data_IF_517111173767
#
_entry.id   IF_517111173767
#
_cell.length_a   1.000
_cell.length_b   1.000
_cell.length_c   1.000
_cell.angle_alpha   90.00
_cell.angle_beta   90.00
_cell.angle_gamma   90.00
#
_symmetry.space_group_name_H-M   'P 1'
#
loop_
_entity.id
_entity.type
_entity.pdbx_description
1 polymer ?
2 non-polymer ?
3 non-polymer ?
4 water ?
#
# COMPACT_ATOMS: atom_id res chain seq x y z
N UNK A 8 -25.85 20.07 -9.39
CA UNK A 8 -25.51 21.38 -8.74
C UNK A 8 -23.99 21.60 -8.61
N UNK A 9 -23.57 22.82 -8.96
CA UNK A 9 -22.21 23.37 -8.77
C UNK A 9 -21.17 23.09 -9.85
N UNK A 10 -21.09 23.97 -10.85
CA UNK A 10 -20.18 23.80 -11.98
C UNK A 10 -18.92 24.68 -11.84
N UNK A 11 -17.76 24.05 -11.91
CA UNK A 11 -16.48 24.68 -11.68
C UNK A 11 -16.27 25.91 -12.57
N UNK A 12 -16.56 25.76 -13.85
CA UNK A 12 -16.25 26.80 -14.82
C UNK A 12 -17.15 28.04 -14.69
N UNK A 13 -18.43 27.81 -14.40
CA UNK A 13 -19.33 28.88 -14.00
C UNK A 13 -18.82 29.64 -12.75
N UNK A 14 -18.51 28.91 -11.68
CA UNK A 14 -18.05 29.52 -10.46
C UNK A 14 -16.73 30.23 -10.67
N UNK A 15 -16.00 29.83 -11.70
CA UNK A 15 -14.71 30.44 -12.03
C UNK A 15 -14.90 31.83 -12.63
N UNK A 16 -16.05 32.02 -13.28
CA UNK A 16 -16.39 33.28 -13.94
C UNK A 16 -16.67 34.43 -12.98
N UNK A 17 -16.66 34.18 -11.67
CA UNK A 17 -16.78 35.23 -10.67
C UNK A 17 -15.53 35.35 -9.80
N UNK A 18 -15.03 36.57 -9.64
CA UNK A 18 -13.82 36.81 -8.87
C UNK A 18 -14.12 37.44 -7.50
N UNK A 31 -17.59 29.91 2.57
CA UNK A 31 -16.84 30.69 1.59
C UNK A 31 -17.15 30.26 0.15
N UNK A 32 -16.88 31.14 -0.83
CA UNK A 32 -16.88 30.74 -2.24
C UNK A 32 -15.59 29.98 -2.63
N UNK A 33 -14.58 30.05 -1.76
CA UNK A 33 -13.33 29.31 -1.94
C UNK A 33 -13.49 27.84 -1.52
N UNK A 34 -14.57 27.54 -0.80
CA UNK A 34 -14.92 26.16 -0.48
C UNK A 34 -15.78 25.57 -1.60
N UNK A 35 -16.69 26.37 -2.14
CA UNK A 35 -17.49 25.97 -3.29
C UNK A 35 -16.63 25.78 -4.56
N UNK A 36 -15.58 26.58 -4.72
CA UNK A 36 -14.64 26.43 -5.83
C UNK A 36 -13.85 25.10 -5.76
N UNK A 37 -13.13 24.90 -4.65
CA UNK A 37 -12.40 23.64 -4.45
C UNK A 37 -13.24 22.36 -4.66
N UNK A 38 -14.44 22.33 -4.10
CA UNK A 38 -15.31 21.17 -4.26
C UNK A 38 -15.74 21.00 -5.71
N UNK A 39 -16.02 22.12 -6.37
CA UNK A 39 -16.51 22.10 -7.75
C UNK A 39 -15.40 21.65 -8.71
N UNK A 41 -12.76 19.75 -7.78
CA UNK A 41 -12.69 18.31 -7.54
C UNK A 41 -13.79 17.57 -8.29
N UNK A 42 -15.02 18.11 -8.22
CA UNK A 42 -16.18 17.54 -8.89
C UNK A 42 -16.05 17.45 -10.39
N UNK A 43 -15.45 18.49 -10.98
CA UNK A 43 -15.20 18.58 -12.42
C UNK A 43 -14.05 17.65 -12.84
N UNK A 44 -13.06 17.53 -11.96
CA UNK A 44 -11.91 16.65 -12.20
C UNK A 44 -12.38 15.21 -12.29
N UNK A 45 -13.24 14.82 -11.37
CA UNK A 45 -13.82 13.48 -11.37
C UNK A 45 -14.71 13.26 -12.58
N UNK A 46 -15.50 14.27 -12.95
CA UNK A 46 -16.35 14.21 -14.14
C UNK A 46 -15.51 14.02 -15.42
N UNK A 47 -14.31 14.59 -15.45
CA UNK A 47 -13.41 14.44 -16.61
C UNK A 47 -12.53 13.19 -16.57
N UNK A 48 -12.53 12.51 -15.43
CA UNK A 48 -11.77 11.28 -15.30
C UNK A 48 -10.29 11.56 -15.11
N UNK A 49 -10.01 12.65 -14.41
CA UNK A 49 -8.65 13.15 -14.25
C UNK A 49 -7.93 12.41 -13.14
N UNK A 50 -6.65 12.16 -13.37
CA UNK A 50 -5.83 11.53 -12.37
C UNK A 50 -5.35 12.56 -11.34
N UNK A 51 -4.84 13.71 -11.79
CA UNK A 51 -4.31 14.71 -10.85
C UNK A 51 -4.74 16.18 -11.10
N UNK A 52 -4.78 16.98 -10.03
CA UNK A 52 -5.04 18.42 -10.11
C UNK A 52 -3.83 19.19 -9.60
N UNK A 53 -3.44 20.25 -10.29
CA UNK A 53 -2.30 21.05 -9.88
C UNK A 53 -2.71 22.48 -9.67
N UNK A 54 -2.46 23.00 -8.48
CA UNK A 54 -2.54 24.44 -8.23
C UNK A 54 -1.14 25.04 -7.97
N UNK A 55 -0.68 25.85 -8.92
CA UNK A 55 0.66 26.42 -8.82
C UNK A 55 0.66 27.94 -8.91
N UNK A 56 1.62 28.55 -8.22
CA UNK A 56 1.80 29.99 -8.23
C UNK A 56 3.01 30.42 -9.10
N UNK A 57 2.75 31.31 -10.05
CA UNK A 57 3.81 32.01 -10.78
C UNK A 57 3.76 33.49 -10.43
N UNK A 58 4.90 34.16 -10.55
CA UNK A 58 5.06 35.53 -10.06
C UNK A 58 3.89 36.47 -10.46
N UNK A 59 3.55 36.50 -11.74
CA UNK A 59 2.57 37.44 -12.27
C UNK A 59 1.17 36.86 -12.46
N UNK A 60 0.95 35.61 -12.03
CA UNK A 60 -0.32 34.91 -12.27
C UNK A 60 -0.36 33.56 -11.57
N UNK A 61 -1.56 33.00 -11.42
CA UNK A 61 -1.74 31.67 -10.84
C UNK A 61 -2.24 30.66 -11.90
N UNK A 62 -2.21 29.37 -11.58
CA UNK A 62 -2.45 28.36 -12.60
C UNK A 62 -3.04 27.07 -12.03
N UNK A 63 -4.09 26.59 -12.68
CA UNK A 63 -4.73 25.33 -12.32
C UNK A 63 -4.63 24.38 -13.49
N UNK A 64 -4.04 23.21 -13.27
CA UNK A 64 -3.94 22.24 -14.36
C UNK A 64 -4.57 20.90 -13.99
N UNK A 65 -5.06 20.18 -14.99
CA UNK A 65 -5.64 18.87 -14.81
C UNK A 65 -4.87 17.85 -15.63
N UNK A 66 -4.52 16.72 -15.03
CA UNK A 66 -4.01 15.65 -15.89
C UNK A 66 -5.10 14.64 -16.23
N UNK A 67 -5.42 14.53 -17.53
CA UNK A 67 -6.35 13.47 -17.97
C UNK A 67 -5.76 12.50 -19.00
N UNK A 68 -5.76 11.22 -18.65
CA UNK A 68 -5.15 10.13 -19.45
C UNK A 68 -3.74 10.43 -19.94
N UNK A 69 -2.91 10.94 -19.04
CA UNK A 69 -1.53 11.28 -19.35
C UNK A 69 -1.37 12.76 -19.63
N UNK A 70 -2.31 13.31 -20.39
CA UNK A 70 -2.24 14.68 -20.92
C UNK A 70 -2.50 15.75 -19.86
N UNK A 71 -1.55 16.67 -19.71
CA UNK A 71 -1.69 17.78 -18.77
C UNK A 71 -2.14 19.01 -19.55
N UNK A 72 -2.97 19.85 -18.93
CA UNK A 72 -3.57 21.01 -19.62
C UNK A 72 -3.91 22.08 -18.61
N UNK A 73 -3.95 23.32 -19.06
CA UNK A 73 -4.35 24.41 -18.18
C UNK A 73 -5.84 24.59 -18.37
N UNK A 74 -6.56 24.70 -17.25
CA UNK A 74 -8.01 24.79 -17.31
C UNK A 74 -8.45 26.13 -16.73
N UNK A 75 -7.59 26.74 -15.93
CA UNK A 75 -7.90 28.05 -15.39
C UNK A 75 -6.65 28.80 -14.92
N UNK A 76 -6.66 30.11 -15.15
CA UNK A 76 -5.63 30.99 -14.65
C UNK A 76 -6.26 32.17 -13.88
N UNK A 77 -6.76 31.90 -12.66
CA UNK A 77 -7.35 32.96 -11.84
C UNK A 77 -6.28 33.90 -11.29
N UNK A 78 -6.71 35.00 -10.66
CA UNK A 78 -5.78 35.99 -10.11
C UNK A 78 -4.80 35.45 -9.06
N UNK A 79 -3.56 35.91 -9.13
CA UNK A 79 -2.51 35.58 -8.17
C UNK A 79 -2.98 35.75 -6.72
N UNK A 80 -3.87 36.71 -6.48
CA UNK A 80 -4.37 36.99 -5.13
C UNK A 80 -5.01 35.78 -4.45
N UNK A 81 -5.58 34.89 -5.24
CA UNK A 81 -6.31 33.75 -4.69
C UNK A 81 -5.41 32.65 -4.12
N UNK A 82 -4.12 32.65 -4.48
CA UNK A 82 -3.21 31.53 -4.17
C UNK A 82 -3.15 31.11 -2.69
N UNK A 83 -2.98 32.07 -1.77
CA UNK A 83 -2.91 31.75 -0.34
C UNK A 83 -4.20 31.10 0.19
N UNK A 84 -5.32 31.45 -0.44
CA UNK A 84 -6.62 30.94 -0.03
C UNK A 84 -6.87 29.51 -0.49
N UNK A 85 -6.54 29.20 -1.75
CA UNK A 85 -6.75 27.85 -2.27
C UNK A 85 -5.80 26.86 -1.60
N UNK A 86 -4.60 27.34 -1.25
CA UNK A 86 -3.62 26.51 -0.54
C UNK A 86 -4.13 26.18 0.87
N UNK A 87 -4.40 27.20 1.66
CA UNK A 87 -5.00 27.00 2.97
C UNK A 87 -6.19 26.02 2.90
N UNK A 88 -7.14 26.30 2.00
CA UNK A 88 -8.35 25.48 1.90
C UNK A 88 -8.06 23.99 1.72
N UNK A 89 -7.11 23.67 0.86
CA UNK A 89 -6.77 22.27 0.62
C UNK A 89 -6.10 21.68 1.86
N UNK A 90 -5.31 22.49 2.55
CA UNK A 90 -4.67 22.05 3.79
C UNK A 90 -5.72 21.64 4.83
N UNK A 91 -6.62 22.55 5.17
CA UNK A 91 -7.58 22.26 6.23
C UNK A 91 -8.38 21.00 5.91
N UNK A 93 -7.19 18.37 4.21
CA UNK A 93 -6.30 17.21 4.33
C UNK A 93 -5.73 17.08 5.73
N UNK A 94 -6.11 18.02 6.60
CA UNK A 94 -5.76 18.01 8.03
C UNK A 94 -4.30 18.39 8.26
N UNK A 95 -3.91 19.58 7.79
CA UNK A 95 -2.50 19.97 7.81
C UNK A 95 -2.25 21.36 8.41
N UNK A 96 -0.98 21.76 8.42
CA UNK A 96 -0.53 22.99 9.07
C UNK A 96 -0.64 24.25 8.20
N UNK A 97 -1.74 24.98 8.37
CA UNK A 97 -1.92 26.28 7.71
C UNK A 97 -0.75 27.24 7.99
N UNK A 98 -0.22 27.20 9.22
CA UNK A 98 0.89 28.07 9.61
C UNK A 98 2.18 27.76 8.87
N UNK A 99 2.45 26.48 8.65
CA UNK A 99 3.70 26.00 8.04
C UNK A 99 3.74 26.25 6.53
N UNK A 100 4.79 26.91 6.07
CA UNK A 100 4.86 27.28 4.66
C UNK A 100 6.18 26.87 4.01
N UNK A 101 7.15 26.46 4.82
CA UNK A 101 8.53 26.25 4.37
C UNK A 101 8.94 24.81 4.02
N UNK A 102 8.12 23.83 4.42
CA UNK A 102 8.48 22.42 4.22
C UNK A 102 7.35 21.61 3.56
N UNK A 103 7.66 20.51 2.89
CA UNK A 103 6.65 19.63 2.30
C UNK A 103 5.64 19.12 3.32
N UNK A 104 4.43 18.83 2.86
CA UNK A 104 3.36 18.28 3.69
C UNK A 104 2.53 17.31 2.86
N UNK A 105 2.08 16.24 3.50
CA UNK A 105 1.27 15.22 2.83
C UNK A 105 0.04 14.84 3.66
N UNK A 106 -1.15 15.04 3.08
CA UNK A 106 -2.38 14.69 3.77
C UNK A 106 -3.24 13.72 2.99
N UNK A 107 -4.34 13.30 3.59
CA UNK A 107 -5.33 12.43 2.93
C UNK A 107 -6.72 13.04 3.03
N UNK A 108 -7.60 12.67 2.10
CA UNK A 108 -9.01 13.04 2.15
C UNK A 108 -9.87 11.91 1.58
N UNK A 109 -10.96 11.59 2.27
CA UNK A 109 -12.00 10.74 1.71
C UNK A 109 -13.26 11.57 1.44
N UNK A 110 -13.81 11.42 0.24
CA UNK A 110 -14.94 12.25 -0.19
C UNK A 110 -15.99 11.45 -0.96
N UNK A 111 -17.25 11.91 -0.89
CA UNK A 111 -18.35 11.35 -1.67
C UNK A 111 -18.73 12.31 -2.81
N UNK A 112 -18.72 11.78 -4.03
CA UNK A 112 -19.06 12.57 -5.23
C UNK A 112 -20.49 12.29 -5.69
N UNK A 113 -20.86 11.01 -5.71
CA UNK A 113 -22.19 10.58 -6.13
C UNK A 113 -22.30 10.34 -7.63
N UNK A 116 -17.44 7.76 -3.92
CA UNK A 116 -16.34 7.72 -2.96
C UNK A 116 -14.97 7.82 -3.64
N UNK A 117 -14.19 8.82 -3.25
CA UNK A 117 -12.91 9.11 -3.91
C UNK A 117 -11.77 9.37 -2.91
N UNK A 118 -10.71 8.56 -3.01
CA UNK A 118 -9.50 8.78 -2.23
C UNK A 118 -8.64 9.89 -2.86
N UNK A 119 -8.50 11.01 -2.17
CA UNK A 119 -7.67 12.10 -2.67
C UNK A 119 -6.46 12.30 -1.77
N UNK A 120 -5.28 12.16 -2.35
CA UNK A 120 -4.02 12.39 -1.67
C UNK A 120 -3.55 13.80 -1.99
N UNK A 121 -3.39 14.64 -0.99
CA UNK A 121 -2.88 15.98 -1.26
C UNK A 121 -1.46 16.20 -0.76
N UNK A 122 -0.62 16.73 -1.64
CA UNK A 122 0.78 17.01 -1.34
C UNK A 122 1.12 18.46 -1.63
N UNK A 123 1.76 19.13 -0.68
CA UNK A 123 2.20 20.51 -0.87
C UNK A 123 3.72 20.65 -0.75
N UNK A 125 7.09 23.79 -0.68
CA UNK A 125 7.70 25.13 -0.76
C UNK A 125 8.20 25.35 -2.18
N UNK A 126 8.03 26.57 -2.66
CA UNK A 126 8.35 26.90 -4.04
C UNK A 126 8.55 28.41 -4.14
N UNK A 127 9.32 28.83 -5.13
CA UNK A 127 9.81 30.21 -5.21
C UNK A 127 8.75 31.34 -5.14
N UNK A 128 7.47 31.04 -5.33
CA UNK A 128 6.43 32.06 -5.18
C UNK A 128 5.17 31.62 -4.40
N UNK A 129 5.24 30.50 -3.70
CA UNK A 129 4.09 29.94 -3.02
C UNK A 129 4.11 28.42 -3.05
N UNK A 130 3.57 27.77 -2.03
CA UNK A 130 3.54 26.33 -2.04
C UNK A 130 2.73 25.84 -3.26
N UNK A 131 3.28 24.85 -3.94
CA UNK A 131 2.60 24.19 -5.04
C UNK A 131 1.78 23.07 -4.39
N UNK A 132 0.64 22.74 -5.00
CA UNK A 132 -0.23 21.69 -4.47
C UNK A 132 -0.71 20.76 -5.55
N UNK A 133 -0.71 19.46 -5.28
CA UNK A 133 -1.41 18.53 -6.13
C UNK A 133 -2.34 17.62 -5.34
N UNK A 135 -4.26 13.97 -5.75
CA UNK A 135 -3.91 12.78 -6.55
C UNK A 135 -5.08 11.90 -6.97
N UNK A 136 -6.24 12.08 -6.35
CA UNK A 136 -7.49 11.51 -6.89
C UNK A 136 -7.44 10.07 -7.39
N UNK A 137 -7.57 9.11 -6.49
CA UNK A 137 -7.63 7.70 -6.88
C UNK A 137 -9.04 7.14 -6.66
N UNK A 138 -9.39 6.14 -7.46
CA UNK A 138 -10.63 5.41 -7.28
C UNK A 138 -10.51 4.45 -6.09
N UNK A 139 -11.59 4.25 -5.36
CA UNK A 139 -11.59 3.33 -4.23
C UNK A 139 -11.70 1.84 -4.65
N UNK A 140 -12.20 1.58 -5.87
CA UNK A 140 -12.49 0.19 -6.28
C UNK A 140 -11.39 -0.67 -6.94
N UNK A 141 -10.57 -0.08 -7.81
CA UNK A 141 -9.49 -0.85 -8.46
C UNK A 141 -8.53 -1.50 -7.44
N UNK A 142 -8.61 -1.02 -6.19
CA UNK A 142 -7.78 -1.52 -5.09
C UNK A 142 -8.30 -2.85 -4.47
N UNK A 143 -9.51 -3.26 -4.85
CA UNK A 143 -10.24 -4.39 -4.25
C UNK A 143 -10.03 -5.71 -5.02
N UNK A 144 -8.88 -6.33 -4.77
CA UNK A 144 -8.51 -7.56 -5.45
C UNK A 144 -8.70 -8.81 -4.57
N UNK A 145 -9.02 -9.95 -5.17
CA UNK A 145 -9.11 -11.19 -4.40
C UNK A 145 -7.78 -11.95 -4.34
N UNK A 146 -7.70 -12.93 -3.43
CA UNK A 146 -6.44 -13.61 -3.11
C UNK A 146 -5.72 -14.20 -4.33
N UNK A 147 -6.48 -14.58 -5.36
CA UNK A 147 -5.86 -15.13 -6.57
C UNK A 147 -5.55 -14.09 -7.64
N UNK A 148 -5.53 -12.82 -7.27
CA UNK A 148 -5.38 -11.73 -8.24
C UNK A 148 -4.29 -10.75 -7.86
N UNK A 149 -3.41 -11.19 -6.97
CA UNK A 149 -2.36 -10.33 -6.46
C UNK A 149 -1.05 -10.65 -7.14
N UNK A 150 -1.05 -11.68 -7.96
CA UNK A 150 0.15 -12.09 -8.66
C UNK A 150 1.04 -13.07 -7.91
N UNK A 152 2.74 -16.51 -7.17
CA UNK A 152 3.03 -17.73 -7.91
C UNK A 152 2.16 -18.88 -7.37
N UNK A 153 2.06 -19.96 -8.15
CA UNK A 153 1.24 -21.09 -7.75
C UNK A 153 1.66 -21.63 -6.40
N UNK A 154 2.97 -21.68 -6.15
CA UNK A 154 3.51 -22.20 -4.90
C UNK A 154 3.16 -21.31 -3.72
N UNK A 155 3.47 -20.03 -3.84
CA UNK A 155 3.20 -19.06 -2.77
C UNK A 155 1.72 -18.99 -2.45
N UNK A 156 0.89 -19.03 -3.49
CA UNK A 156 -0.55 -19.00 -3.36
C UNK A 156 -1.06 -20.18 -2.54
N UNK A 157 -0.52 -21.34 -2.85
CA UNK A 157 -0.91 -22.58 -2.22
C UNK A 157 -0.54 -22.59 -0.74
N UNK A 158 0.71 -22.23 -0.45
CA UNK A 158 1.24 -22.18 0.91
C UNK A 158 0.64 -21.09 1.77
N UNK A 159 0.28 -19.96 1.15
CA UNK A 159 -0.34 -18.85 1.86
C UNK A 159 -1.78 -19.19 2.17
N UNK A 160 -2.47 -19.86 1.25
CA UNK A 160 -3.85 -20.29 1.51
C UNK A 160 -3.91 -21.35 2.61
N UNK A 161 -2.88 -22.19 2.70
CA UNK A 161 -2.84 -23.21 3.75
C UNK A 161 -2.46 -22.55 5.07
N UNK A 162 -1.72 -21.46 5.01
CA UNK A 162 -1.26 -20.76 6.20
C UNK A 162 -2.39 -20.03 6.92
N UNK A 163 -3.17 -19.24 6.17
CA UNK A 163 -4.27 -18.46 6.77
C UNK A 163 -5.41 -19.34 7.29
N UNK A 164 -5.43 -20.60 6.88
CA UNK A 164 -6.43 -21.55 7.36
C UNK A 164 -6.01 -22.27 8.66
N UNK A 165 -4.83 -21.94 9.21
CA UNK A 165 -4.38 -22.56 10.46
C UNK A 165 -5.20 -22.01 11.63
N UNK A 166 -5.35 -22.77 12.71
CA UNK A 166 -6.18 -22.36 13.86
C UNK A 166 -5.61 -21.22 14.72
N UNK A 167 -4.30 -21.15 14.92
CA UNK A 167 -3.70 -20.10 15.74
C UNK A 167 -2.26 -19.77 15.34
N UNK A 168 -1.72 -18.65 15.83
CA UNK A 168 -0.42 -18.12 15.43
C UNK A 168 -0.53 -16.77 14.71
N UNK A 169 0.59 -16.07 14.56
CA UNK A 169 0.67 -14.78 13.86
C UNK A 169 1.15 -14.87 12.43
N UNK A 170 0.43 -14.22 11.52
CA UNK A 170 0.88 -14.08 10.14
C UNK A 170 1.12 -12.60 9.86
N UNK A 171 2.33 -12.28 9.44
CA UNK A 171 2.71 -10.91 9.16
C UNK A 171 2.86 -10.73 7.67
N UNK A 172 2.22 -9.67 7.15
CA UNK A 172 2.45 -9.22 5.77
C UNK A 172 3.37 -8.02 5.88
N UNK A 173 4.53 -8.05 5.24
CA UNK A 173 5.51 -6.98 5.42
C UNK A 173 5.99 -6.39 4.11
N UNK A 174 6.61 -5.22 4.20
CA UNK A 174 7.11 -4.50 3.04
C UNK A 174 7.16 -3.00 3.30
N UNK A 175 7.76 -2.25 2.38
CA UNK A 175 7.80 -0.79 2.49
C UNK A 175 6.47 -0.13 2.12
N UNK A 176 6.35 1.17 2.34
CA UNK A 176 5.15 1.93 1.99
C UNK A 176 4.86 1.74 0.50
N UNK A 177 3.60 1.52 0.16
CA UNK A 177 3.22 1.21 -1.21
C UNK A 177 3.35 -0.26 -1.60
N UNK A 178 3.63 -1.13 -0.64
CA UNK A 178 3.81 -2.56 -0.93
C UNK A 178 2.54 -3.32 -1.23
N UNK A 179 1.41 -2.77 -0.83
CA UNK A 179 0.13 -3.43 -1.02
C UNK A 179 -0.27 -4.37 0.10
N UNK A 180 0.20 -4.10 1.31
CA UNK A 180 -0.05 -4.97 2.47
C UNK A 180 -1.50 -4.99 2.90
N UNK A 181 -2.19 -3.86 2.77
CA UNK A 181 -3.57 -3.78 3.18
C UNK A 181 -4.41 -4.61 2.23
N UNK A 182 -4.02 -4.57 0.96
CA UNK A 182 -4.74 -5.27 -0.05
C UNK A 182 -4.63 -6.76 0.19
N UNK A 183 -3.44 -7.26 0.51
CA UNK A 183 -3.34 -8.70 0.71
C UNK A 183 -3.97 -9.21 2.01
N UNK A 184 -3.98 -8.38 3.05
CA UNK A 184 -4.76 -8.70 4.25
C UNK A 184 -6.23 -8.89 3.93
N UNK A 185 -6.83 -7.88 3.30
CA UNK A 185 -8.24 -7.93 2.89
C UNK A 185 -8.54 -9.15 2.02
N UNK A 186 -7.64 -9.49 1.11
CA UNK A 186 -7.80 -10.70 0.28
C UNK A 186 -7.88 -11.96 1.12
N UNK A 187 -6.92 -12.07 2.05
CA UNK A 187 -6.85 -13.15 3.02
C UNK A 187 -8.10 -13.25 3.88
N UNK A 188 -8.53 -12.12 4.46
CA UNK A 188 -9.75 -12.12 5.25
C UNK A 188 -10.93 -12.63 4.43
N UNK A 189 -11.08 -12.14 3.20
CA UNK A 189 -12.22 -12.50 2.37
C UNK A 189 -12.25 -14.01 2.07
N UNK A 190 -11.07 -14.61 1.92
CA UNK A 190 -10.92 -16.05 1.70
C UNK A 190 -11.40 -16.87 2.90
N UNK A 191 -11.36 -16.26 4.09
CA UNK A 191 -11.74 -16.92 5.32
C UNK A 191 -13.17 -16.59 5.71
N UNK A 192 -13.76 -15.60 5.02
CA UNK A 192 -15.00 -14.99 5.47
C UNK A 192 -16.18 -15.91 5.30
N UNK A 193 -16.18 -16.98 6.08
CA UNK A 193 -17.30 -17.89 6.17
C UNK A 193 -18.00 -17.62 7.49
N UNK A 194 -19.19 -18.20 7.65
CA UNK A 194 -20.01 -17.92 8.81
C UNK A 194 -19.62 -18.82 9.97
N UNK A 195 -18.75 -19.78 9.70
CA UNK A 195 -18.19 -20.63 10.75
C UNK A 195 -17.09 -19.87 11.52
N UNK A 196 -16.55 -18.82 10.92
CA UNK A 196 -15.49 -18.07 11.59
C UNK A 196 -15.99 -16.75 12.12
N UNK A 197 -15.39 -16.29 13.20
CA UNK A 197 -15.68 -14.94 13.70
C UNK A 197 -14.43 -14.08 13.52
N UNK A 198 -14.47 -13.22 12.52
CA UNK A 198 -13.32 -12.42 12.17
C UNK A 198 -13.56 -10.97 12.53
N UNK A 199 -12.76 -10.48 13.47
CA UNK A 199 -12.83 -9.09 13.90
C UNK A 199 -11.56 -8.35 13.54
N UNK A 200 -11.68 -7.04 13.42
CA UNK A 200 -10.65 -6.20 12.82
C UNK A 200 -10.47 -4.93 13.65
N UNK A 201 -9.25 -4.42 13.73
CA UNK A 201 -9.06 -3.05 14.19
C UNK A 201 -8.13 -2.34 13.21
N UNK A 202 -8.54 -1.15 12.77
CA UNK A 202 -7.93 -0.48 11.63
C UNK A 202 -7.79 1.02 11.83
N UNK A 203 -6.95 1.63 11.00
CA UNK A 203 -6.64 3.04 11.12
C UNK A 203 -6.23 3.66 9.78
N UNK A 204 -7.21 4.04 8.95
CA UNK A 204 -8.64 3.80 9.21
C UNK A 204 -9.09 2.50 8.55
N UNK A 205 -10.39 2.21 8.54
CA UNK A 205 -10.93 1.06 7.80
C UNK A 205 -10.82 1.46 6.34
N UNK A 206 -10.39 0.55 5.47
CA UNK A 206 -10.25 0.88 4.06
C UNK A 206 -11.60 0.75 3.35
N UNK A 207 -12.27 -0.39 3.52
CA UNK A 207 -13.72 -0.47 3.23
C UNK A 207 -14.47 -1.48 4.10
N UNK A 208 -15.77 -1.60 3.87
CA UNK A 208 -16.58 -2.62 4.52
C UNK A 208 -16.48 -3.94 3.78
N UNK A 209 -16.27 -5.04 4.50
CA UNK A 209 -16.25 -6.35 3.86
C UNK A 209 -17.62 -7.03 3.88
N UNK A 210 -18.22 -7.13 5.07
CA UNK A 210 -19.55 -7.73 5.22
C UNK A 210 -19.45 -9.18 5.69
N UNK A 211 -19.76 -9.39 6.96
CA UNK A 211 -19.46 -10.65 7.59
C UNK A 211 -18.37 -10.48 8.62
N UNK A 212 -17.60 -9.40 8.48
CA UNK A 212 -16.43 -9.14 9.30
C UNK A 212 -16.60 -7.86 10.14
N UNK A 213 -16.51 -8.01 11.45
CA UNK A 213 -16.62 -6.86 12.35
C UNK A 213 -15.41 -5.96 12.28
N UNK A 214 -15.59 -4.74 11.78
CA UNK A 214 -14.46 -3.82 11.57
C UNK A 214 -14.54 -2.63 12.51
N UNK A 215 -13.42 -2.28 13.10
CA UNK A 215 -13.37 -1.28 14.15
C UNK A 215 -12.30 -0.26 13.83
N UNK A 216 -12.68 1.01 13.81
CA UNK A 216 -11.72 2.07 13.53
C UNK A 216 -11.07 2.57 14.81
N UNK A 217 -9.79 2.92 14.74
CA UNK A 217 -9.17 3.55 15.89
C UNK A 217 -9.63 5.00 15.97
N UNK A 218 -9.99 5.42 17.16
CA UNK A 218 -10.53 6.75 17.39
C UNK A 218 -9.76 7.45 18.50
N UNK A 219 -8.84 8.33 18.10
CA UNK A 219 -8.03 9.12 19.04
C UNK A 219 -8.89 9.97 19.98
N UNK A 220 -10.10 10.28 19.52
CA UNK A 220 -11.03 11.15 20.23
C UNK A 220 -11.59 10.54 21.51
N UNK A 221 -11.28 9.26 21.75
CA UNK A 221 -11.73 8.58 22.98
C UNK A 221 -10.65 7.64 23.54
N UNK A 222 -9.39 7.90 23.15
CA UNK A 222 -8.26 7.01 23.44
C UNK A 222 -8.53 5.55 23.03
N UNK A 224 -7.28 3.21 20.92
CA UNK A 224 -6.07 2.95 20.16
C UNK A 224 -6.04 1.51 19.71
N UNK A 225 -5.10 1.19 18.83
CA UNK A 225 -4.82 -0.18 18.44
C UNK A 225 -4.74 -1.13 19.64
N UNK A 226 -4.04 -0.70 20.69
CA UNK A 226 -3.88 -1.52 21.88
C UNK A 226 -5.20 -1.77 22.62
N UNK A 227 -5.97 -0.70 22.86
CA UNK A 227 -7.26 -0.84 23.55
C UNK A 227 -8.26 -1.68 22.76
N UNK A 228 -8.37 -1.39 21.46
CA UNK A 228 -9.31 -2.06 20.59
C UNK A 228 -9.02 -3.54 20.45
N UNK A 229 -7.74 -3.88 20.30
CA UNK A 229 -7.31 -5.27 20.16
C UNK A 229 -7.55 -6.08 21.45
N UNK A 230 -7.35 -5.43 22.60
CA UNK A 230 -7.71 -6.01 23.89
C UNK A 230 -9.22 -6.34 23.93
N UNK A 231 -10.06 -5.40 23.49
CA UNK A 231 -11.50 -5.60 23.39
C UNK A 231 -11.89 -6.72 22.44
N UNK A 232 -11.32 -6.69 21.22
CA UNK A 232 -11.53 -7.77 20.26
C UNK A 232 -11.48 -9.11 20.95
N UNK A 233 -10.50 -9.33 21.82
CA UNK A 233 -10.33 -10.65 22.44
C UNK A 233 -11.48 -11.03 23.39
N UNK A 234 -12.16 -10.04 23.94
CA UNK A 234 -13.37 -10.32 24.74
C UNK A 234 -14.60 -10.60 23.87
N UNK A 235 -14.47 -10.48 22.54
CA UNK A 235 -15.55 -10.85 21.62
C UNK A 235 -15.44 -12.25 20.98
N UNK A 236 -14.57 -13.10 21.50
CA UNK A 236 -14.62 -14.52 21.14
C UNK A 236 -14.34 -14.80 19.65
N UNK A 237 -13.24 -14.23 19.14
CA UNK A 237 -12.95 -14.30 17.71
C UNK A 237 -12.15 -15.54 17.33
N UNK A 238 -12.31 -16.01 16.10
CA UNK A 238 -11.47 -17.10 15.61
C UNK A 238 -10.24 -16.46 14.96
N UNK A 239 -10.45 -15.36 14.24
CA UNK A 239 -9.39 -14.64 13.54
C UNK A 239 -9.46 -13.15 13.88
N UNK A 240 -8.30 -12.53 14.10
CA UNK A 240 -8.28 -11.08 14.30
C UNK A 240 -7.21 -10.43 13.46
N UNK A 242 -5.03 -6.80 12.84
CA UNK A 242 -4.57 -5.53 13.40
C UNK A 242 -3.91 -4.77 12.27
N UNK A 243 -4.40 -3.57 11.99
CA UNK A 243 -3.94 -2.77 10.87
C UNK A 243 -2.42 -2.67 10.73
N UNK A 244 -1.74 -2.56 11.86
CA UNK A 244 -0.28 -2.69 11.93
C UNK A 244 0.24 -2.70 13.35
N UNK A 245 1.47 -3.16 13.51
CA UNK A 245 2.09 -3.27 14.82
C UNK A 245 3.19 -2.21 14.93
N UNK A 246 2.88 -1.15 15.69
CA UNK A 246 3.73 0.04 15.73
C UNK A 246 4.56 0.09 17.01
N UNK A 247 3.98 -0.36 18.10
CA UNK A 247 4.62 -0.28 19.40
C UNK A 247 4.67 -1.65 20.07
N UNK A 248 5.61 -1.78 21.01
CA UNK A 248 5.74 -2.94 21.86
C UNK A 248 4.38 -3.45 22.39
N UNK A 249 3.54 -2.53 22.87
CA UNK A 249 2.29 -2.90 23.56
C UNK A 249 1.33 -3.70 22.68
N UNK A 250 1.07 -3.18 21.49
CA UNK A 250 0.26 -3.86 20.49
C UNK A 250 0.90 -5.18 20.06
N UNK A 251 2.22 -5.26 20.08
CA UNK A 251 2.89 -6.51 19.75
C UNK A 251 2.66 -7.53 20.85
N UNK A 252 2.68 -7.07 22.10
CA UNK A 252 2.54 -7.93 23.27
C UNK A 252 1.17 -8.62 23.27
N UNK A 253 0.13 -7.81 23.09
CA UNK A 253 -1.24 -8.30 22.99
C UNK A 253 -1.38 -9.23 21.80
N UNK A 254 -0.90 -8.77 20.65
CA UNK A 254 -0.88 -9.57 19.42
C UNK A 254 -0.32 -10.98 19.66
N UNK A 255 0.86 -11.05 20.28
CA UNK A 255 1.50 -12.33 20.58
C UNK A 255 0.68 -13.17 21.57
N UNK A 256 0.12 -12.53 22.61
CA UNK A 256 -0.71 -13.23 23.59
C UNK A 256 -1.97 -13.78 22.95
N UNK A 257 -2.55 -13.00 22.04
CA UNK A 257 -3.75 -13.43 21.31
C UNK A 257 -3.45 -14.67 20.50
N UNK A 258 -2.28 -14.69 19.86
CA UNK A 258 -1.92 -15.79 18.99
C UNK A 258 -1.59 -17.01 19.81
N UNK A 259 -1.08 -16.79 21.02
CA UNK A 259 -0.77 -17.90 21.88
C UNK A 259 -1.98 -18.48 22.65
N UNK A 260 -3.14 -17.81 22.59
CA UNK A 260 -4.34 -18.29 23.30
C UNK A 260 -5.43 -18.84 22.38
N UNK A 261 -5.07 -19.16 21.14
CA UNK A 261 -5.98 -19.86 20.25
C UNK A 261 -6.58 -19.04 19.13
N UNK A 262 -6.03 -17.85 18.90
CA UNK A 262 -6.51 -17.02 17.83
C UNK A 262 -5.52 -17.06 16.67
N UNK A 263 -6.02 -16.84 15.45
CA UNK A 263 -5.15 -16.57 14.33
C UNK A 263 -5.09 -15.06 14.21
N UNK A 264 -3.89 -14.49 14.28
CA UNK A 264 -3.69 -13.06 14.21
C UNK A 264 -3.01 -12.67 12.91
N UNK A 266 -1.36 -9.23 10.66
CA UNK A 266 -0.88 -7.85 10.79
C UNK A 266 0.27 -7.54 9.84
N UNK A 267 0.86 -6.37 9.99
CA UNK A 267 1.89 -5.88 9.07
C UNK A 267 2.99 -5.21 9.85
N UNK A 268 4.20 -5.19 9.29
CA UNK A 268 5.24 -4.27 9.72
C UNK A 268 5.78 -3.66 8.44
N UNK A 269 6.49 -2.54 8.54
CA UNK A 269 7.14 -1.96 7.36
C UNK A 269 8.64 -2.29 7.25
N UNK A 270 8.99 -3.51 7.58
CA UNK A 270 10.36 -3.99 7.40
C UNK A 270 10.59 -4.34 5.94
N UNK A 271 11.85 -4.55 5.58
CA UNK A 271 12.24 -4.64 4.17
C UNK A 271 12.53 -6.06 3.67
N UNK A 272 12.65 -7.00 4.60
CA UNK A 272 12.78 -8.42 4.26
C UNK A 272 11.91 -9.25 5.18
N UNK A 273 11.52 -10.43 4.69
CA UNK A 273 10.88 -11.43 5.52
C UNK A 273 11.63 -11.70 6.84
N UNK A 274 12.94 -11.96 6.79
CA UNK A 274 13.66 -12.19 8.07
C UNK A 274 13.76 -10.95 8.95
N UNK A 275 13.79 -9.78 8.35
CA UNK A 275 13.77 -8.54 9.11
C UNK A 275 12.56 -8.36 10.04
N UNK A 276 11.47 -9.08 9.78
CA UNK A 276 10.29 -9.00 10.64
C UNK A 276 10.65 -9.50 12.04
N UNK A 277 11.29 -10.65 12.11
CA UNK A 277 11.79 -11.21 13.36
C UNK A 277 12.69 -10.19 14.05
N UNK A 278 13.65 -9.63 13.33
CA UNK A 278 14.54 -8.63 13.90
C UNK A 278 13.79 -7.46 14.50
N UNK A 279 12.83 -6.91 13.75
CA UNK A 279 12.03 -5.80 14.24
C UNK A 279 11.27 -6.14 15.51
N UNK A 280 10.64 -7.32 15.54
CA UNK A 280 9.93 -7.79 16.72
C UNK A 280 10.85 -7.86 17.96
N UNK A 281 12.02 -8.48 17.83
CA UNK A 281 12.99 -8.57 18.91
C UNK A 281 13.40 -7.18 19.42
N UNK A 282 13.80 -6.33 18.48
CA UNK A 282 14.24 -4.96 18.79
C UNK A 282 13.18 -4.16 19.52
N UNK A 284 11.20 -5.45 21.64
CA UNK A 284 11.17 -5.98 22.98
C UNK A 284 10.23 -7.14 23.25
N UNK A 285 9.87 -7.91 22.22
CA UNK A 285 9.16 -9.17 22.46
C UNK A 285 10.18 -10.27 22.78
N UNK A 286 9.92 -11.05 23.82
CA UNK A 286 10.79 -12.17 24.19
C UNK A 286 11.04 -13.06 22.97
N UNK A 287 12.30 -13.24 22.63
CA UNK A 287 12.71 -14.17 21.56
C UNK A 287 12.01 -15.55 21.59
N UNK A 288 11.79 -16.12 22.76
CA UNK A 288 11.09 -17.40 22.75
C UNK A 288 9.65 -17.26 22.25
N UNK A 289 9.01 -16.17 22.64
CA UNK A 289 7.61 -15.95 22.35
C UNK A 289 7.39 -15.61 20.87
N UNK A 290 8.36 -14.93 20.25
CA UNK A 290 8.32 -14.76 18.80
C UNK A 290 8.36 -16.13 18.15
N UNK A 291 9.28 -16.98 18.58
CA UNK A 291 9.49 -18.28 17.95
C UNK A 291 8.34 -19.25 18.15
N UNK A 292 7.51 -19.05 19.17
CA UNK A 292 6.35 -19.95 19.34
C UNK A 292 5.02 -19.43 18.76
N UNK A 293 5.00 -18.18 18.29
CA UNK A 293 3.77 -17.58 17.80
C UNK A 293 3.81 -17.39 16.29
N UNK A 294 4.98 -17.04 15.78
CA UNK A 294 5.10 -16.81 14.35
C UNK A 294 4.81 -18.04 13.49
N UNK A 295 3.74 -17.97 12.71
CA UNK A 295 3.46 -18.98 11.68
C UNK A 295 4.20 -18.68 10.40
N UNK A 296 4.18 -17.42 9.99
CA UNK A 296 4.83 -17.02 8.76
C UNK A 296 4.83 -15.52 8.48
N UNK A 297 5.70 -15.13 7.57
CA UNK A 297 5.92 -13.73 7.21
C UNK A 297 5.89 -13.63 5.69
N UNK A 298 4.91 -12.93 5.16
CA UNK A 298 4.85 -12.71 3.71
C UNK A 298 5.46 -11.33 3.38
N UNK A 299 6.70 -11.33 2.91
CA UNK A 299 7.33 -10.10 2.45
C UNK A 299 6.91 -9.85 1.01
N UNK A 300 6.76 -8.58 0.67
CA UNK A 300 5.97 -8.21 -0.50
C UNK A 300 6.46 -6.88 -1.11
N UNK A 301 6.41 -6.80 -2.44
CA UNK A 301 6.76 -5.57 -3.16
C UNK A 301 5.81 -5.43 -4.35
N UNK A 302 5.54 -4.20 -4.77
CA UNK A 302 4.78 -3.98 -6.00
C UNK A 302 5.66 -3.56 -7.19
N UNK A 303 5.61 -4.32 -8.26
CA UNK A 303 6.24 -3.90 -9.51
C UNK A 303 5.19 -3.57 -10.58
N UNK A 304 5.51 -2.62 -11.46
CA UNK A 304 4.58 -2.23 -12.50
C UNK A 304 4.57 -3.29 -13.59
N UNK A 305 3.38 -3.67 -14.06
CA UNK A 305 3.29 -4.58 -15.20
C UNK A 305 3.44 -3.79 -16.50
N UNK A 306 4.40 -4.24 -17.32
CA UNK A 306 4.65 -3.72 -18.65
C UNK A 306 3.40 -3.63 -19.51
N UNK A 307 3.26 -2.52 -20.24
CA UNK A 307 2.13 -2.36 -21.16
C UNK A 307 2.28 -3.39 -22.28
N UNK A 308 1.33 -4.30 -22.39
CA UNK A 308 1.41 -5.35 -23.42
C UNK A 308 1.34 -4.78 -24.83
N UNK A 309 0.87 -3.54 -24.98
CA UNK A 309 0.72 -2.91 -26.30
C UNK A 309 2.03 -2.41 -26.88
N UNK A 310 2.85 -1.76 -26.05
CA UNK A 310 4.09 -1.15 -26.53
C UNK A 310 5.38 -1.79 -26.01
N UNK A 311 5.24 -2.84 -25.19
CA UNK A 311 6.40 -3.59 -24.67
C UNK A 311 7.13 -4.26 -25.83
N UNK A 312 8.44 -4.02 -25.87
CA UNK A 312 9.29 -4.49 -26.97
C UNK A 312 10.25 -5.59 -26.53
N UNK A 313 10.24 -6.71 -27.26
CA UNK A 313 11.20 -7.80 -27.04
C UNK A 313 12.64 -7.46 -27.39
N UNK A 314 13.58 -7.95 -26.59
CA UNK A 314 14.99 -7.88 -26.91
C UNK A 314 15.68 -9.17 -26.52
N UNK A 315 16.94 -9.32 -26.94
CA UNK A 315 17.77 -10.46 -26.58
C UNK A 315 18.72 -10.05 -25.47
N UNK A 316 18.67 -10.78 -24.35
CA UNK A 316 19.48 -10.44 -23.18
C UNK A 316 20.98 -10.55 -23.47
N UNK A 317 21.72 -9.49 -23.16
CA UNK A 317 23.18 -9.52 -23.27
C UNK A 317 23.81 -10.39 -22.17
N UNK A 318 25.13 -10.56 -22.24
CA UNK A 318 25.85 -11.51 -21.37
C UNK A 318 25.73 -11.18 -19.87
N UNK A 319 25.62 -9.89 -19.54
CA UNK A 319 25.51 -9.46 -18.15
C UNK A 319 24.10 -9.64 -17.65
N UNK A 320 23.12 -9.48 -18.54
CA UNK A 320 21.74 -9.68 -18.17
C UNK A 320 21.41 -11.15 -18.03
N UNK A 321 22.14 -11.97 -18.77
CA UNK A 321 22.00 -13.43 -18.69
C UNK A 321 22.50 -13.97 -17.35
N UNK A 322 23.57 -13.39 -16.83
CA UNK A 322 24.10 -13.79 -15.52
C UNK A 322 23.01 -13.87 -14.47
N UNK A 323 22.00 -12.99 -14.59
CA UNK A 323 20.94 -12.85 -13.61
C UNK A 323 19.95 -14.00 -13.64
N UNK A 324 19.99 -14.81 -14.70
CA UNK A 324 19.10 -15.93 -14.86
C UNK A 324 19.88 -17.26 -14.86
N UNK A 330 21.05 -21.08 -26.20
CA UNK A 330 19.74 -20.51 -26.53
C UNK A 330 19.66 -19.02 -26.19
N UNK A 331 18.99 -18.24 -27.05
CA UNK A 331 18.71 -16.83 -26.76
C UNK A 331 17.59 -16.60 -25.71
N UNK A 332 17.85 -15.76 -24.72
CA UNK A 332 16.84 -15.40 -23.71
C UNK A 332 16.06 -14.11 -24.04
N UNK A 333 14.79 -14.27 -24.38
CA UNK A 333 13.94 -13.14 -24.76
C UNK A 333 13.28 -12.50 -23.55
N UNK A 334 13.66 -11.28 -23.25
CA UNK A 334 13.04 -10.50 -22.20
C UNK A 334 12.30 -9.34 -22.83
N UNK A 335 11.71 -8.49 -22.01
CA UNK A 335 10.99 -7.34 -22.55
C UNK A 335 11.43 -6.02 -21.94
N UNK A 336 11.11 -4.94 -22.65
CA UNK A 336 11.54 -3.59 -22.29
C UNK A 336 10.37 -2.63 -22.39
N UNK A 337 10.46 -1.51 -21.68
CA UNK A 337 9.30 -0.63 -21.47
C UNK A 337 8.76 0.14 -22.70
N UNK A 338 9.59 0.96 -23.32
CA UNK A 338 9.19 1.92 -24.38
C UNK A 338 8.20 3.02 -23.95
N UNK A 339 6.92 2.92 -24.36
CA UNK A 339 5.95 3.95 -24.05
C UNK A 339 4.95 4.25 -25.16
N UNK A 340 3.66 4.31 -24.79
CA UNK A 340 2.59 4.66 -25.72
C UNK A 340 1.42 5.36 -24.98
N UNK A 341 0.48 5.97 -25.72
CA UNK A 341 -0.74 6.53 -25.13
C UNK A 341 -1.53 5.58 -24.21
N UNK A 342 -1.62 4.30 -24.54
CA UNK A 342 -2.36 3.36 -23.67
C UNK A 342 -1.73 3.22 -22.26
N UNK A 343 -0.40 3.30 -22.17
CA UNK A 343 0.27 3.69 -20.92
C UNK A 343 0.38 5.22 -20.96
N UNK A 344 1.37 5.84 -20.32
CA UNK A 344 1.75 7.24 -20.65
C UNK A 344 3.17 7.59 -20.19
N UNK A 345 3.27 8.14 -18.97
CA UNK A 345 4.53 8.19 -18.21
C UNK A 345 5.07 6.75 -18.09
N UNK A 346 6.03 6.42 -18.96
CA UNK A 346 6.60 5.07 -19.11
C UNK A 346 5.65 4.09 -19.78
N UNK A 347 6.20 2.93 -20.15
CA UNK A 347 5.43 1.91 -20.84
C UNK A 347 4.93 0.82 -19.91
N UNK A 348 4.16 1.24 -18.90
CA UNK A 348 3.59 0.34 -17.91
C UNK A 348 2.12 0.67 -17.66
N UNK A 349 1.27 -0.34 -17.80
CA UNK A 349 -0.10 -0.25 -17.30
C UNK A 349 -0.32 -1.32 -16.22
N UNK A 350 -0.89 -0.92 -15.09
CA UNK A 350 -1.18 -1.83 -14.01
C UNK A 350 0.03 -2.16 -13.15
N UNK A 351 -0.17 -2.92 -12.07
CA UNK A 351 0.93 -3.43 -11.29
C UNK A 351 0.59 -4.78 -10.68
N UNK A 352 1.60 -5.47 -10.21
CA UNK A 352 1.41 -6.79 -9.62
C UNK A 352 2.40 -7.01 -8.47
N UNK A 353 2.14 -8.02 -7.65
CA UNK A 353 3.00 -8.30 -6.51
C UNK A 353 4.12 -9.27 -6.82
N UNK A 354 5.24 -9.11 -6.15
CA UNK A 354 6.21 -10.19 -6.00
C UNK A 354 6.42 -10.46 -4.51
N UNK A 355 6.61 -11.74 -4.16
CA UNK A 355 6.58 -12.15 -2.77
C UNK A 355 7.67 -13.11 -2.36
N UNK A 356 7.88 -13.16 -1.04
CA UNK A 356 8.71 -14.16 -0.42
C UNK A 356 7.92 -14.66 0.80
N UNK A 357 7.64 -15.95 0.84
CA UNK A 357 6.88 -16.52 1.94
C UNK A 357 7.74 -17.34 2.92
N UNK A 358 8.03 -16.76 4.07
CA UNK A 358 8.79 -17.45 5.11
C UNK A 358 7.85 -18.35 5.89
N UNK A 359 8.17 -19.64 5.96
CA UNK A 359 7.35 -20.58 6.74
C UNK A 359 8.14 -21.06 7.95
N UNK A 360 7.54 -20.94 9.12
CA UNK A 360 8.19 -21.38 10.34
C UNK A 360 8.16 -22.90 10.51
N UNK A 361 9.33 -23.48 10.74
CA UNK A 361 9.48 -24.91 11.07
C UNK A 361 10.32 -25.09 12.34
N UNK A 362 10.57 -26.34 12.74
CA UNK A 362 11.30 -26.64 13.96
C UNK A 362 12.68 -25.94 14.03
N UNK A 363 13.49 -26.15 12.99
CA UNK A 363 14.83 -25.60 12.91
C UNK A 363 14.84 -24.06 12.98
N UNK A 364 13.88 -23.43 12.32
CA UNK A 364 13.80 -21.98 12.37
C UNK A 364 13.42 -21.44 13.75
N UNK A 365 12.53 -22.14 14.44
CA UNK A 365 12.21 -21.77 15.81
C UNK A 365 13.45 -21.69 16.72
N UNK A 366 14.31 -22.71 16.66
CA UNK A 366 15.64 -22.72 17.30
C UNK A 366 16.45 -21.48 16.93
N UNK A 367 16.49 -21.17 15.65
CA UNK A 367 17.21 -20.00 15.16
C UNK A 367 16.64 -18.68 15.67
N UNK A 368 15.31 -18.57 15.77
CA UNK A 368 14.69 -17.35 16.28
C UNK A 368 14.97 -17.23 17.77
N UNK A 369 14.66 -18.32 18.50
CA UNK A 369 14.83 -18.40 19.93
C UNK A 369 16.28 -18.11 20.36
N UNK A 370 17.25 -18.70 19.67
CA UNK A 370 18.67 -18.46 19.96
C UNK A 370 19.23 -17.12 19.44
N UNK A 371 18.41 -16.32 18.76
CA UNK A 371 18.82 -14.97 18.30
C UNK A 371 19.99 -15.02 17.31
N UNK A 372 20.02 -16.08 16.50
CA UNK A 372 21.11 -16.37 15.59
C UNK A 372 21.42 -15.25 14.59
N UNK A 373 20.40 -14.47 14.23
CA UNK A 373 20.57 -13.34 13.34
C UNK A 373 20.07 -13.59 11.93
N UNK A 374 19.99 -12.51 11.16
CA UNK A 374 19.37 -12.49 9.83
C UNK A 374 20.05 -13.43 8.83
N UNK A 375 21.37 -13.49 8.87
CA UNK A 375 22.16 -14.27 7.91
C UNK A 375 21.91 -15.76 8.06
N UNK A 376 21.86 -16.23 9.30
CA UNK A 376 21.65 -17.64 9.58
C UNK A 376 20.21 -18.08 9.30
N UNK A 378 18.16 -16.51 7.03
CA UNK A 378 18.05 -16.46 5.58
C UNK A 378 18.66 -17.69 4.95
N UNK A 379 19.85 -18.06 5.39
CA UNK A 379 20.52 -19.25 4.88
C UNK A 379 19.64 -20.48 5.02
N UNK A 380 18.90 -20.57 6.12
CA UNK A 380 18.08 -21.75 6.38
C UNK A 380 16.87 -21.81 5.45
N UNK A 381 16.27 -20.64 5.24
CA UNK A 381 15.01 -20.49 4.53
C UNK A 381 15.18 -20.69 3.02
N UNK A 382 16.40 -20.56 2.54
CA UNK A 382 16.69 -20.59 1.12
C UNK A 382 16.61 -21.99 0.51
N UNK A 383 16.98 -23.00 1.28
CA UNK A 383 16.78 -24.38 0.84
C UNK A 383 15.33 -24.63 0.35
N UNK A 384 14.35 -24.06 1.04
CA UNK A 384 12.95 -24.27 0.68
C UNK A 384 12.30 -23.13 -0.11
N UNK A 385 12.69 -21.89 0.17
CA UNK A 385 12.00 -20.72 -0.38
C UNK A 385 12.89 -19.70 -1.15
N UNK A 386 12.47 -19.34 -2.36
CA UNK A 386 13.19 -18.35 -3.16
C UNK A 386 13.00 -16.93 -2.63
N UNK A 387 14.01 -16.07 -2.79
CA UNK A 387 13.90 -14.66 -2.40
C UNK A 387 12.97 -13.83 -3.30
N UNK A 388 12.61 -12.65 -2.82
CA UNK A 388 11.74 -11.75 -3.56
C UNK A 388 12.34 -11.44 -4.91
N UNK A 389 13.66 -11.33 -4.98
CA UNK A 389 14.33 -11.04 -6.24
C UNK A 389 14.09 -12.16 -7.26
N UNK A 390 14.24 -13.41 -6.83
CA UNK A 390 14.05 -14.55 -7.72
C UNK A 390 12.60 -14.57 -8.17
N UNK A 391 11.69 -14.26 -7.26
CA UNK A 391 10.28 -14.13 -7.63
C UNK A 391 10.07 -13.09 -8.73
N UNK A 392 10.64 -11.89 -8.52
CA UNK A 392 10.64 -10.84 -9.53
C UNK A 392 11.25 -11.28 -10.86
N UNK A 393 12.43 -11.88 -10.79
CA UNK A 393 13.13 -12.38 -11.97
C UNK A 393 12.34 -13.41 -12.77
N UNK A 394 11.54 -14.24 -12.09
CA UNK A 394 10.70 -15.21 -12.77
C UNK A 394 9.69 -14.51 -13.66
N UNK A 395 9.14 -13.42 -13.13
CA UNK A 395 8.11 -12.64 -13.83
C UNK A 395 8.69 -11.83 -14.99
N UNK A 396 9.97 -11.43 -14.84
CA UNK A 396 10.72 -10.81 -15.92
C UNK A 396 10.81 -11.83 -17.06
N UNK A 397 11.33 -13.01 -16.74
CA UNK A 397 11.40 -14.13 -17.68
C UNK A 397 10.09 -14.30 -18.45
N UNK A 398 8.96 -14.15 -17.78
CA UNK A 398 7.68 -14.36 -18.43
C UNK A 398 7.28 -13.14 -19.24
N UNK A 399 8.08 -12.08 -19.15
CA UNK A 399 7.83 -10.84 -19.87
C UNK A 399 6.65 -10.07 -19.31
N UNK A 400 6.35 -10.31 -18.03
CA UNK A 400 5.30 -9.58 -17.34
C UNK A 400 5.81 -8.21 -16.92
N UNK A 401 7.06 -8.13 -16.51
CA UNK A 401 7.65 -6.87 -16.15
C UNK A 401 9.08 -6.77 -16.69
N UNK A 402 9.65 -5.56 -16.63
CA UNK A 402 11.00 -5.31 -17.09
C UNK A 402 12.03 -5.74 -16.06
N UNK A 403 13.27 -5.95 -16.49
CA UNK A 403 14.35 -6.29 -15.57
C UNK A 403 14.70 -5.11 -14.69
N UNK A 404 14.54 -3.89 -15.23
CA UNK A 404 14.77 -2.64 -14.48
C UNK A 404 13.84 -2.53 -13.26
N UNK A 405 12.56 -2.81 -13.47
CA UNK A 405 11.53 -2.61 -12.46
C UNK A 405 11.73 -3.54 -11.26
N UNK A 406 12.21 -4.76 -11.52
CA UNK A 406 12.52 -5.69 -10.47
C UNK A 406 13.85 -5.35 -9.78
N UNK A 408 15.42 -2.44 -9.48
CA UNK A 408 15.53 -1.11 -8.87
C UNK A 408 15.11 -1.08 -7.40
N UNK A 409 14.21 -1.98 -7.03
CA UNK A 409 13.77 -2.10 -5.66
C UNK A 409 14.67 -3.00 -4.85
N UNK A 410 15.63 -3.64 -5.51
CA UNK A 410 16.49 -4.62 -4.83
C UNK A 410 17.85 -4.05 -4.42
#
# INVERSE_FOLDING_TARGET
XEDIGADSDDFFSLAEELPQNEDLLESEDDAPIIKLINAXLGEAIKEGASDIHIETFEKTLSIRFRVDGVLREVLAPSRKLSSLLVSRVKVXAKLDIAEKRVPQDGRISLRIGGRAVDVRVSTXPSSHGERVVXRLLDKNATRLDLHSLGXTAHNHDNFRRLIKRPHGIILVTGPTGSGKSTTLYAGLQELNSSERNILTVEDPIEFDIDGIGQTQVNPRVDXTFARGLRAILRQDPDVVXVGEIRDLETAQIAVQASLTGHLVXSTLHTNTAVGAVTRLRDXGIEPFLISSSLLGVLAQRLVRTLCPDCKEPYEADKEQRKLFDSKKKEPLILYRATGCPKCNHKGYRGRTGIHELLLVDDALQELIHSEAGEQAXEKHIRATTPSIRDDGLDKVRQGITSLEEVXRGSRSHHHHHH
#
